data_IF_372751112838
#
_entry.id   IF_372751112838
#
_cell.length_a   1.000
_cell.length_b   1.000
_cell.length_c   1.000
_cell.angle_alpha   90.00
_cell.angle_beta   90.00
_cell.angle_gamma   90.00
#
_symmetry.space_group_name_H-M   'P 1'
#
loop_
_entity.id
_entity.type
_entity.pdbx_description
1 polymer ?
#
# COMPACT_ATOMS: atom_id res chain seq x y z
N UNK A 1 -14.54 -3.60 -12.62
CA UNK A 1 -15.34 -4.55 -13.66
C UNK A 1 -15.78 -6.31 -12.71
N UNK A 2 -14.98 -6.24 -11.89
CA UNK A 2 -14.88 -7.70 -11.43
C UNK A 2 -16.55 -7.43 -10.65
N UNK A 3 -16.40 -5.98 -9.79
CA UNK A 3 -17.83 -5.79 -9.46
C UNK A 3 -18.79 -6.56 -9.71
N UNK A 4 -19.10 -5.90 -10.84
CA UNK A 4 -20.07 -5.79 -11.61
C UNK A 4 -20.84 -7.31 -12.81
N UNK A 5 -19.61 -7.73 -12.70
CA UNK A 5 -19.38 -9.42 -13.27
C UNK A 5 -20.04 -9.97 -12.12
N UNK A 6 -19.51 -10.13 -10.94
CA UNK A 6 -19.79 -10.75 -9.68
C UNK A 6 -21.70 -10.40 -9.48
N UNK A 7 -21.76 -9.21 -9.73
CA UNK A 7 -23.55 -9.04 -9.85
C UNK A 7 -24.14 -9.94 -10.86
N UNK A 8 -23.68 -9.42 -11.79
CA UNK A 8 -24.74 -9.91 -12.77
C UNK A 8 -24.56 -11.92 -12.85
N UNK A 9 -23.42 -12.17 -12.55
CA UNK A 9 -23.19 -13.36 -12.35
C UNK A 9 -24.49 -14.20 -10.98
N UNK A 10 -24.29 -13.53 -10.25
CA UNK A 10 -24.86 -13.69 -9.11
C UNK A 10 -26.66 -13.56 -9.47
N UNK A 11 -27.05 -12.73 -10.38
CA UNK A 11 -28.46 -12.51 -10.68
C UNK A 11 -28.85 -13.61 -12.11
N UNK A 12 -28.03 -14.03 -12.38
CA UNK A 12 -28.17 -15.08 -13.65
C UNK A 12 -28.24 -16.45 -12.70
N UNK A 13 -27.38 -16.58 -11.81
CA UNK A 13 -27.67 -18.06 -11.14
C UNK A 13 -28.94 -17.65 -10.05
N UNK A 14 -29.70 -16.97 -9.76
CA UNK A 14 -30.67 -17.03 -9.15
C UNK A 14 -31.60 -17.06 -9.90
N UNK A 15 -32.09 -16.43 -11.30
CA UNK A 15 -32.96 -16.88 -12.52
C UNK A 15 -32.72 -18.01 -12.81
N UNK A 16 -31.67 -18.61 -12.80
CA UNK A 16 -31.78 -20.08 -13.31
C UNK A 16 -32.52 -21.11 -12.38
N UNK A 17 -32.20 -21.03 -10.77
CA UNK A 17 -32.59 -21.81 -10.14
C UNK A 17 -34.36 -21.65 -10.32
N UNK A 18 -34.62 -20.33 -10.24
CA UNK A 18 -36.19 -20.19 -10.06
C UNK A 18 -36.68 -20.52 -11.53
N UNK A 19 -36.41 -20.74 -12.46
CA UNK A 19 -36.57 -21.13 -13.99
C UNK A 19 -37.03 -22.78 -13.85
N UNK A 20 -35.17 -23.54 -13.23
CA UNK A 20 -35.53 -24.71 -13.25
C UNK A 20 -36.80 -24.86 -12.08
N UNK A 21 -37.14 -24.20 -11.05
CA UNK A 21 -38.06 -24.96 -10.15
C UNK A 21 -39.65 -24.60 -11.27
N UNK A 22 -39.70 -24.01 -11.80
CA UNK A 22 -40.81 -24.00 -12.73
C UNK A 22 -40.90 -24.22 -13.43
N UNK A 23 -40.04 -24.82 -14.19
CA UNK A 23 -40.10 -26.17 -15.60
C UNK A 23 -40.03 -27.17 -15.53
N UNK A 24 -39.59 -28.07 -14.29
CA UNK A 24 -39.78 -28.80 -13.67
C UNK A 24 -40.30 -30.43 -14.14
N UNK A 25 -41.66 -29.55 -14.38
CA UNK A 25 -43.03 -30.74 -14.67
C UNK A 25 -42.74 -30.55 -16.27
N UNK A 26 -42.25 -30.84 -17.27
CA UNK A 26 -42.00 -30.61 -18.64
C UNK A 26 -41.04 -31.21 -19.39
N UNK A 27 -39.50 -31.15 -18.66
CA UNK A 27 -38.00 -31.67 -18.83
C UNK A 27 -37.42 -32.58 -18.20
N UNK A 28 -37.38 -33.57 -18.49
CA UNK A 28 -36.49 -34.68 -17.60
C UNK A 28 -34.59 -34.72 -18.10
N UNK A 29 -33.95 -33.64 -18.59
CA UNK A 29 -32.72 -33.27 -18.68
C UNK A 29 -32.10 -32.58 -17.49
N UNK A 30 -31.98 -32.96 -16.08
CA UNK A 30 -31.81 -32.50 -14.92
C UNK A 30 -29.98 -32.90 -14.94
N UNK A 31 -29.36 -33.96 -15.41
CA UNK A 31 -28.34 -33.76 -15.40
C UNK A 31 -27.01 -32.89 -16.40
N UNK A 32 -27.51 -32.36 -17.45
CA UNK A 32 -27.53 -31.43 -18.40
C UNK A 32 -27.12 -29.90 -17.20
N UNK A 33 -28.44 -29.66 -16.47
CA UNK A 33 -28.34 -28.21 -15.46
C UNK A 33 -27.50 -28.17 -14.57
N UNK A 34 -27.73 -29.76 -13.55
CA UNK A 34 -26.82 -30.01 -12.49
C UNK A 34 -25.16 -29.74 -12.97
N UNK A 35 -24.91 -30.11 -14.03
CA UNK A 35 -23.42 -30.07 -14.83
C UNK A 35 -23.43 -28.74 -14.69
N UNK A 36 -24.11 -28.18 -15.44
CA UNK A 36 -24.12 -26.22 -15.70
C UNK A 36 -23.81 -25.39 -14.35
N UNK A 37 -24.39 -25.90 -13.08
CA UNK A 37 -24.73 -25.25 -12.08
C UNK A 37 -23.24 -25.55 -11.95
N UNK A 38 -22.78 -26.46 -11.32
CA UNK A 38 -21.52 -26.52 -10.66
C UNK A 38 -20.73 -26.20 -11.34
N UNK A 39 -20.11 -25.52 -12.96
CA UNK A 39 -19.49 -25.20 -13.31
C UNK A 39 -19.44 -23.72 -12.94
N UNK A 40 -20.60 -23.29 -13.17
CA UNK A 40 -21.26 -21.76 -12.69
C UNK A 40 -20.94 -21.67 -11.51
N UNK A 41 -21.19 -22.25 -10.76
CA UNK A 41 -20.77 -21.99 -9.04
C UNK A 41 -19.11 -21.64 -8.99
N UNK A 42 -18.12 -22.55 -9.76
CA UNK A 42 -16.88 -22.71 -9.17
C UNK A 42 -16.26 -20.95 -9.96
N UNK A 43 -17.25 -20.43 -11.13
CA UNK A 43 -17.11 -19.11 -11.66
C UNK A 43 -17.27 -18.40 -10.30
N UNK A 44 -18.41 -18.59 -9.76
CA UNK A 44 -18.99 -17.32 -9.10
C UNK A 44 -17.83 -17.49 -7.44
N UNK A 45 -17.62 -18.34 -7.47
CA UNK A 45 -16.50 -18.82 -6.12
C UNK A 45 -15.03 -17.49 -6.60
N UNK A 46 -14.75 -17.99 -7.42
CA UNK A 46 -13.82 -17.22 -8.06
C UNK A 46 -13.56 -15.87 -7.88
N UNK A 47 -14.82 -15.59 -8.24
CA UNK A 47 -15.17 -13.78 -8.72
C UNK A 47 -15.30 -13.54 -7.47
N UNK A 48 -15.61 -14.16 -6.17
CA UNK A 48 -16.18 -13.66 -4.69
C UNK A 48 -14.19 -13.74 -4.17
N UNK A 49 -13.64 -14.52 -4.12
CA UNK A 49 -12.63 -14.40 -3.84
C UNK A 49 -11.69 -13.38 -4.47
N UNK A 50 -11.35 -12.93 -5.68
CA UNK A 50 -10.86 -12.11 -6.27
C UNK A 50 -10.99 -10.50 -5.61
N UNK A 51 -12.82 -10.19 -5.62
CA UNK A 51 -13.52 -9.08 -4.84
C UNK A 51 -13.01 -8.71 -3.47
N UNK A 52 -12.85 -10.08 -3.01
CA UNK A 52 -12.53 -9.92 -1.28
C UNK A 52 -11.02 -9.60 -1.05
N UNK A 53 -9.90 -10.28 -1.81
CA UNK A 53 -8.51 -9.77 -2.23
C UNK A 53 -8.26 -8.29 -2.95
N UNK A 54 -9.51 -8.23 -3.88
CA UNK A 54 -8.65 -6.45 -4.40
C UNK A 54 -9.60 -5.56 -3.40
N UNK A 55 -10.54 -5.91 -2.66
CA UNK A 55 -11.47 -4.77 -1.34
C UNK A 55 -10.30 -4.63 0.08
N UNK A 56 -9.70 -5.87 0.32
CA UNK A 56 -8.66 -5.63 1.22
C UNK A 56 -7.69 -5.20 1.07
N UNK A 57 -6.89 -5.14 0.03
CA UNK A 57 -6.16 -4.27 -0.04
C UNK A 57 -6.60 -2.41 -0.34
N UNK A 58 -7.53 -2.18 -0.37
CA UNK A 58 -8.26 -1.08 -1.09
C UNK A 58 -7.79 -0.65 0.43
N UNK A 59 -8.74 -1.26 1.59
CA UNK A 59 -8.89 -1.14 2.68
C UNK A 59 -7.55 -0.86 3.46
N UNK A 60 -7.08 -1.47 3.66
CA UNK A 60 -5.48 -1.52 3.51
C UNK A 60 -4.56 -0.25 3.68
N UNK A 61 -5.32 0.20 2.55
CA UNK A 61 -4.30 1.46 1.99
C UNK A 61 -5.31 3.21 2.68
N UNK A 62 -6.31 2.83 3.38
CA UNK A 62 -7.00 3.85 4.01
C UNK A 62 -5.87 4.98 4.99
N UNK A 63 -5.27 3.75 5.60
CA UNK A 63 -4.20 4.31 6.80
C UNK A 63 -3.00 4.33 6.65
N UNK A 64 -2.49 4.40 4.81
CA UNK A 64 -1.43 4.40 4.36
C UNK A 64 -0.78 6.01 4.06
N UNK A 65 -1.70 7.13 4.25
CA UNK A 65 -1.60 8.44 4.22
C UNK A 65 -1.04 8.39 5.29
N UNK A 66 -1.88 8.83 6.74
CA UNK A 66 -1.79 9.01 8.00
C UNK A 66 -0.19 7.98 8.51
N UNK A 67 0.20 7.23 7.94
CA UNK A 67 1.54 6.23 8.46
C UNK A 67 2.76 7.40 7.36
N UNK A 68 2.18 7.50 6.34
CA UNK A 68 3.25 8.30 5.58
C UNK A 68 3.92 9.60 6.65
N UNK A 69 2.66 10.45 6.55
CA UNK A 69 2.36 11.63 7.35
C UNK A 69 3.38 11.28 8.97
N UNK A 70 3.23 10.79 9.66
CA UNK A 70 3.61 10.22 10.37
C UNK A 70 5.33 9.75 10.33
N UNK A 71 5.40 9.31 9.43
CA UNK A 71 7.08 9.05 9.08
C UNK A 71 7.95 10.06 8.52
N UNK A 72 6.98 10.85 7.99
CA UNK A 72 7.17 12.40 7.32
C UNK A 72 8.08 13.53 8.63
N UNK A 73 6.94 13.58 9.22
CA UNK A 73 6.74 14.64 10.74
C UNK A 73 8.03 14.10 11.31
N UNK A 74 8.13 12.54 11.75
CA UNK A 74 9.65 11.93 12.22
C UNK A 74 10.67 12.36 11.92
N UNK A 75 10.71 12.07 10.47
CA UNK A 75 12.56 12.73 9.62
C UNK A 75 12.37 13.90 10.18
N UNK A 76 11.44 15.03 9.62
CA UNK A 76 11.52 16.09 10.18
C UNK A 76 12.07 16.68 11.08
N UNK A 77 11.90 15.70 12.12
CA UNK A 77 12.31 16.16 13.36
C UNK A 77 13.90 15.46 13.88
N UNK A 78 14.34 14.42 12.95
CA UNK A 78 15.20 14.28 12.75
C UNK A 78 16.20 15.12 12.04
N UNK A 79 15.65 15.40 11.23
CA UNK A 79 16.49 16.62 10.57
C UNK A 79 17.09 17.96 11.41
N UNK A 80 15.83 18.21 11.84
CA UNK A 80 15.79 19.83 12.63
C UNK A 80 17.22 19.18 14.09
N UNK A 81 17.07 17.98 14.58
CA UNK A 81 18.09 17.97 15.77
C UNK A 81 19.69 17.94 15.11
N UNK A 82 19.83 16.95 13.92
CA UNK A 82 21.05 17.10 12.80
C UNK A 82 21.42 18.22 12.98
N UNK A 83 20.80 18.93 12.48
CA UNK A 83 20.94 20.67 11.70
C UNK A 83 21.56 20.80 13.35
N UNK A 84 20.78 21.66 14.22
CA UNK A 84 21.00 21.95 15.41
C UNK A 84 22.68 20.99 15.87
N UNK A 85 22.78 20.23 15.28
CA UNK A 85 24.10 19.58 15.94
C UNK A 85 25.12 20.04 15.09
N UNK A 86 24.97 20.14 13.92
CA UNK A 86 25.69 20.46 12.26
C UNK A 86 26.17 21.74 12.95
N UNK A 87 25.68 22.84 13.06
CA UNK A 87 25.94 24.14 12.93
C UNK A 87 26.26 24.19 14.24
N UNK A 88 26.26 23.49 15.59
CA UNK A 88 27.07 23.92 16.91
C UNK A 88 28.32 23.24 16.69
N UNK A 89 28.27 22.48 15.93
CA UNK A 89 29.66 21.91 15.75
C UNK A 89 30.58 22.78 14.54
N UNK A 90 30.03 23.26 13.96
CA UNK A 90 30.73 24.19 12.71
C UNK A 90 30.92 25.44 13.52
N UNK A 91 30.05 26.33 14.31
CA UNK A 91 30.50 27.02 15.00
C UNK A 91 31.70 26.75 16.07
N UNK A 92 31.55 25.57 16.46
CA UNK A 92 32.91 25.23 17.42
C UNK A 92 33.82 25.27 16.73
N UNK A 93 34.05 24.43 15.74
CA UNK A 93 35.39 23.94 14.61
C UNK A 93 35.41 24.95 13.63
N UNK A 94 34.85 26.62 13.83
CA UNK A 94 34.95 27.07 12.54
C UNK A 94 36.54 27.65 12.33
N UNK A 95 37.40 27.46 12.78
CA UNK A 95 38.73 28.05 12.50
C UNK A 95 39.40 27.10 12.17
N UNK A 96 39.09 25.62 12.14
CA UNK A 96 38.98 24.13 11.53
C UNK A 96 38.49 24.60 9.81
N UNK A 97 36.96 24.30 9.71
CA UNK A 97 36.18 24.17 8.94
C UNK A 97 35.40 25.37 8.68
N UNK A 98 35.09 25.78 7.54
CA UNK A 98 34.55 26.53 6.52
C UNK A 98 32.96 26.27 7.24
N UNK A 99 32.40 27.31 7.30
CA UNK A 99 30.35 27.04 7.40
C UNK A 99 30.12 26.45 6.50
N UNK A 100 29.31 25.88 5.83
CA UNK A 100 29.23 25.12 4.71
C UNK A 100 27.68 24.84 4.84
N UNK A 101 26.90 25.67 4.35
CA UNK A 101 25.30 25.72 4.01
C UNK A 101 25.05 24.48 2.80
N UNK A 102 24.56 23.26 3.13
CA UNK A 102 23.96 22.38 2.71
C UNK A 102 22.36 22.61 2.42
N UNK A 103 21.90 21.86 1.62
CA UNK A 103 20.32 21.60 1.00
C UNK A 103 19.43 20.66 2.77
N UNK A 104 20.94 19.49 2.86
CA UNK A 104 20.30 18.68 4.07
C UNK A 104 21.69 18.17 5.41
N UNK A 105 21.53 18.97 6.22
CA UNK A 105 22.55 18.24 7.43
C UNK A 105 22.47 17.20 7.04
N UNK A 106 22.09 16.11 7.50
CA UNK A 106 22.27 14.44 7.38
C UNK A 106 23.51 14.16 6.45
N UNK A 107 23.34 15.03 5.00
CA UNK A 107 24.71 15.08 4.05
C UNK A 107 26.01 16.22 4.93
N UNK A 108 25.89 16.48 5.43
CA UNK A 108 26.85 17.42 5.66
C UNK A 108 27.63 16.83 7.30
N UNK A 109 27.05 15.87 7.91
CA UNK A 109 27.42 14.91 8.65
C UNK A 109 28.88 14.02 8.32
N UNK A 110 28.30 13.86 6.90
CA UNK A 110 29.76 12.86 6.13
C UNK A 110 30.85 13.44 5.92
N UNK A 111 30.81 14.94 6.12
CA UNK A 111 32.52 15.98 6.29
C UNK A 111 32.57 15.84 6.91
N UNK A 112 32.20 15.59 8.01
CA UNK A 112 32.58 15.89 9.68
C UNK A 112 33.12 14.84 10.77
N UNK A 113 34.24 14.44 10.49
CA UNK A 113 34.71 12.73 11.08
C UNK A 113 34.01 12.65 12.46
N UNK A 114 34.23 13.68 12.97
CA UNK A 114 33.50 13.70 14.40
C UNK A 114 32.12 13.56 14.72
N UNK A 115 31.51 13.91 13.71
CA UNK A 115 30.18 14.05 13.85
C UNK A 115 29.73 12.74 13.36
N UNK A 116 30.39 12.56 12.37
CA UNK A 116 29.89 10.78 11.17
C UNK A 116 30.41 9.57 11.97
N UNK A 117 30.88 9.63 13.22
CA UNK A 117 31.67 8.63 14.57
C UNK A 117 30.48 8.66 15.52
N UNK A 118 29.43 10.03 15.93
CA UNK A 118 28.92 9.95 16.83
C UNK A 118 27.94 9.09 16.96
N UNK A 119 27.59 8.39 18.22
CA UNK A 119 26.70 7.16 18.37
C UNK A 119 25.04 7.61 18.24
N UNK A 120 24.69 8.82 18.81
CA UNK A 120 23.82 9.32 18.88
C UNK A 120 23.15 10.26 17.36
N UNK A 121 24.10 10.84 16.65
CA UNK A 121 24.01 11.02 15.15
C UNK A 121 23.52 10.43 14.44
N UNK A 122 24.76 9.22 14.64
CA UNK A 122 24.47 7.72 13.52
C UNK A 122 23.07 7.00 13.58
N UNK A 123 22.49 6.76 15.45
CA UNK A 123 21.40 6.61 15.29
C UNK A 123 20.07 6.95 15.36
N UNK A 124 20.45 8.51 14.75
CA UNK A 124 19.19 9.21 14.47
C UNK A 124 18.98 9.04 12.84
N UNK A 125 20.39 9.15 11.59
CA UNK A 125 20.93 8.92 10.33
C UNK A 125 20.18 7.75 10.41
N UNK A 126 20.23 6.41 11.10
CA UNK A 126 19.62 5.02 10.43
C UNK A 126 18.06 5.40 10.75
N UNK A 127 17.80 5.53 11.53
CA UNK A 127 16.01 5.74 11.89
C UNK A 127 15.72 7.09 10.72
N UNK A 128 16.46 7.57 10.45
CA UNK A 128 16.09 8.50 9.75
C UNK A 128 16.13 7.62 7.96
N UNK A 129 16.68 6.95 7.79
CA UNK A 129 16.50 6.14 6.11
C UNK A 129 16.07 4.93 6.33
N UNK A 130 15.62 4.25 7.89
CA UNK A 130 14.72 3.29 8.09
C UNK A 130 12.78 4.14 7.60
N UNK A 131 12.83 5.16 8.34
CA UNK A 131 11.85 5.68 7.87
C UNK A 131 11.18 6.04 6.76
N UNK A 132 12.36 6.37 5.91
CA UNK A 132 12.66 6.73 4.09
C UNK A 132 12.10 5.61 3.79
N UNK A 133 12.87 4.29 4.01
CA UNK A 133 12.47 2.98 3.97
C UNK A 133 11.42 2.31 3.33
N UNK A 134 10.68 2.87 4.83
CA UNK A 134 9.47 2.58 4.96
C UNK A 134 7.84 3.34 4.67
N UNK A 135 8.78 4.73 4.24
CA UNK A 135 7.63 5.61 3.55
C UNK A 135 7.29 4.90 1.73
N UNK A 136 8.57 4.82 1.21
CA UNK A 136 9.27 4.04 -0.12
C UNK A 136 7.83 2.89 -0.29
N UNK A 137 7.84 2.03 0.68
CA UNK A 137 7.27 0.44 0.55
C UNK A 137 5.49 1.12 0.79
N UNK A 138 5.62 2.18 1.77
CA UNK A 138 3.72 2.62 2.02
C UNK A 138 3.27 3.03 0.95
N UNK A 139 4.22 4.04 -0.21
CA UNK A 139 3.68 4.36 -1.41
C UNK A 139 3.87 3.66 -2.34
N UNK A 140 3.95 2.59 -2.56
CA UNK A 140 4.21 1.40 -3.41
C UNK A 140 3.11 0.55 -3.11
N UNK A 141 2.58 0.30 -1.63
CA UNK A 141 0.93 -0.09 -1.20
C UNK A 141 -0.22 0.89 -1.66
N UNK A 142 0.24 2.33 -1.69
CA UNK A 142 -0.88 3.24 -2.35
C UNK A 142 -0.97 2.73 -3.56
N UNK A 143 -0.18 3.16 -4.24
CA UNK A 143 -0.13 2.56 -5.79
C UNK A 143 -0.70 1.51 -5.82
N UNK A 144 -0.35 0.37 -5.29
CA UNK A 144 -0.90 -0.91 -5.85
C UNK A 144 -2.52 -1.00 -5.27
N UNK A 145 -2.86 -0.46 -4.57
CA UNK A 145 -4.15 0.01 -3.83
C UNK A 145 -4.92 0.87 -4.80
N UNK A 146 -4.64 1.77 -5.89
CA UNK A 146 -4.85 2.41 -6.61
C UNK A 146 -5.37 1.32 -8.22
N UNK A 147 -4.72 0.49 -8.27
CA UNK A 147 -4.65 -0.04 -9.73
C UNK A 147 -5.64 -1.57 -9.04
N UNK A 148 -5.82 -2.12 -7.65
CA UNK A 148 -6.70 -2.88 -7.30
C UNK A 148 -7.96 -2.11 -7.07
N UNK A 149 -8.21 -0.64 -6.87
CA UNK A 149 -9.63 0.07 -6.87
C UNK A 149 -9.87 0.04 -8.64
N UNK A 150 -8.73 -0.12 -9.59
CA UNK A 150 -9.27 0.34 -11.07
C UNK A 150 -9.89 -1.24 -11.08
N UNK A 151 -8.89 -2.29 -11.01
CA UNK A 151 -9.22 -3.31 -11.74
C UNK A 151 -10.90 -3.79 -11.21
N UNK A 152 -10.80 -3.61 -9.60
CA UNK A 152 -12.37 -3.74 -8.85
C UNK A 152 -13.48 -3.12 -9.96
N UNK A 153 -13.04 -1.78 -10.18
CA UNK A 153 -14.70 -0.78 -10.77
C UNK A 153 -14.55 -0.86 -12.73
N UNK A 154 -13.57 -0.08 -12.87
CA UNK A 154 -13.03 -0.11 -14.29
C UNK A 154 -12.95 -1.52 -15.20
N UNK A 155 -11.81 -2.39 -14.62
CA UNK A 155 -11.18 -3.67 -15.24
C UNK A 155 -10.28 -3.18 -16.21
N UNK A 156 -9.39 -4.01 -17.01
CA UNK A 156 -8.26 -3.65 -17.98
C UNK A 156 -9.12 -4.73 -19.15
#
# INVERSE_FOLDING_TARGET
>A
MIILLFIISITMLIISIIFNKKGNEARKDTAGWFTSLILFSFTTITCLFATLGFTASVVKSKYTVEMITMYEQQNNQIEEQIDTVVKQYQEYESDTYAMTSSESSITLVSLYPDLKSDELVKKQIKVYQDNNKKITELKEKQINAKASKWWLYFGG
#
